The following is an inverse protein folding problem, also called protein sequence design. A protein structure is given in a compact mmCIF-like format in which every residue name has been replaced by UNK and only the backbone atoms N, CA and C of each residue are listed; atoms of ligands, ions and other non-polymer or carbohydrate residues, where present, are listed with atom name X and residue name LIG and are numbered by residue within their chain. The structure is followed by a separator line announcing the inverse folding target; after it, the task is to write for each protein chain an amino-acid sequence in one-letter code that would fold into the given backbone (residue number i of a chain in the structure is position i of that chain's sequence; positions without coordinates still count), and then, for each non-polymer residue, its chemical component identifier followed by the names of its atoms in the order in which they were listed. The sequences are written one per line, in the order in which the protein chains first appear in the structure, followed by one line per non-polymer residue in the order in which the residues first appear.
data_IF_286044798827
#
_entry.id   IF_286044798827
#
_cell.length_a   1.000
_cell.length_b   1.000
_cell.length_c   1.000
_cell.angle_alpha   90.00
_cell.angle_beta   90.00
_cell.angle_gamma   90.00
#
_symmetry.space_group_name_H-M   'P 1'
#
loop_
_entity.id
_entity.type
_entity.pdbx_description
1 polymer ?
#
# COMPACT_ATOMS: atom_id res chain seq x y z
N UNK A 1 -11.40 3.43 -35.04
CA UNK A 1 -10.69 4.52 -33.88
C UNK A 1 -11.98 3.92 -32.60
N UNK A 2 -10.98 2.84 -31.84
CA UNK A 2 -11.64 1.99 -30.80
C UNK A 2 -11.74 3.23 -29.77
N UNK A 3 -12.82 3.61 -29.14
CA UNK A 3 -13.28 4.31 -28.12
C UNK A 3 -12.05 4.46 -26.62
N UNK A 4 -11.13 4.44 -26.56
CA UNK A 4 -10.73 4.66 -25.29
C UNK A 4 -11.24 5.48 -23.92
N UNK A 5 -11.63 4.92 -23.17
CA UNK A 5 -11.70 5.89 -21.95
C UNK A 5 -10.71 6.22 -20.84
N UNK A 6 -10.43 7.26 -20.60
CA UNK A 6 -9.44 8.07 -19.93
C UNK A 6 -10.01 7.46 -18.20
N UNK A 7 -8.85 6.52 -17.43
CA UNK A 7 -9.30 6.20 -16.03
C UNK A 7 -8.63 7.76 -15.05
N UNK A 8 -9.60 8.82 -14.70
CA UNK A 8 -9.39 10.29 -13.99
C UNK A 8 -8.22 9.66 -13.17
N UNK A 9 -7.48 10.35 -13.27
CA UNK A 9 -5.96 10.79 -12.18
C UNK A 9 -5.05 10.83 -12.55
N UNK A 10 -4.78 9.76 -13.70
CA UNK A 10 -3.79 9.14 -13.82
C UNK A 10 -2.51 10.05 -14.98
N UNK A 11 -3.62 10.87 -15.53
CA UNK A 11 -3.08 11.74 -17.14
C UNK A 11 -2.06 13.11 -15.97
N UNK A 12 -1.51 13.12 -15.37
CA UNK A 12 -1.10 13.78 -14.23
C UNK A 12 0.52 13.71 -14.53
N UNK A 13 0.59 12.15 -13.93
CA UNK A 13 2.10 12.20 -14.27
C UNK A 13 3.08 11.96 -15.87
N UNK A 14 4.17 12.75 -15.50
CA UNK A 14 4.94 12.87 -17.20
C UNK A 14 5.42 11.36 -17.48
N UNK A 15 5.59 10.83 -16.66
CA UNK A 15 5.78 9.45 -16.87
C UNK A 15 4.91 8.46 -17.67
N UNK A 16 3.43 8.56 -17.64
CA UNK A 16 2.68 7.36 -18.48
C UNK A 16 1.32 7.60 -17.86
N UNK A 17 0.28 7.27 -18.14
CA UNK A 17 -1.29 6.96 -17.96
C UNK A 17 -1.17 5.68 -18.02
N UNK A 18 -2.84 5.90 -17.36
CA UNK A 18 -3.55 4.15 -17.41
C UNK A 18 -4.97 4.45 -17.83
N UNK A 19 -5.15 3.79 -19.17
CA UNK A 19 -6.19 3.81 -19.96
C UNK A 19 -7.20 2.71 -20.20
N UNK A 20 -8.47 2.36 -20.51
CA UNK A 20 -9.34 1.53 -20.87
C UNK A 20 -9.50 1.54 -22.16
N UNK A 21 -9.19 -0.15 -22.68
CA UNK A 21 -9.66 -0.14 -24.11
C UNK A 21 -10.56 -2.04 -24.15
N UNK A 22 -11.54 -1.38 -24.88
CA UNK A 22 -12.60 -3.08 -24.43
C UNK A 22 -12.58 -3.54 -23.30
N UNK A 23 -12.79 -2.72 -22.35
CA UNK A 23 -12.51 -3.49 -21.00
C UNK A 23 -11.67 -3.78 -20.36
N UNK A 24 -10.49 -3.58 -20.75
CA UNK A 24 -9.27 -4.24 -20.27
C UNK A 24 -7.98 -3.29 -20.24
N UNK A 25 -7.16 -2.93 -19.17
CA UNK A 25 -6.95 -2.07 -18.86
C UNK A 25 -5.31 -2.01 -19.31
N UNK A 26 -5.02 -1.09 -19.44
CA UNK A 26 -3.32 -0.66 -19.86
C UNK A 26 -2.72 0.19 -19.47
N UNK A 27 -1.84 0.38 -19.83
CA UNK A 27 -0.63 1.38 -19.42
C UNK A 27 0.05 2.12 -20.46
N UNK A 28 -0.05 3.52 -20.38
CA UNK A 28 1.39 3.55 -21.49
C UNK A 28 2.45 4.46 -20.72
N UNK A 29 3.37 3.90 -21.05
CA UNK A 29 4.95 4.90 -21.03
C UNK A 29 5.13 5.43 -21.63
N UNK A 30 5.40 7.07 -21.33
CA UNK A 30 6.21 7.89 -22.67
C UNK A 30 7.60 8.05 -22.25
N UNK A 31 8.15 8.34 -23.73
CA UNK A 31 9.61 8.64 -23.82
C UNK A 31 10.46 9.32 -22.49
N UNK A 32 9.71 10.06 -21.80
CA UNK A 32 10.54 10.53 -20.69
C UNK A 32 10.46 9.40 -19.29
N UNK A 33 10.38 8.24 -19.76
CA UNK A 33 10.72 7.34 -18.45
C UNK A 33 10.94 5.81 -18.98
N UNK A 34 11.65 6.38 -20.44
CA UNK A 34 12.25 4.91 -21.39
C UNK A 34 13.13 4.47 -20.79
N UNK A 35 14.49 5.20 -20.33
CA UNK A 35 15.49 5.02 -19.66
C UNK A 35 15.39 4.02 -18.54
N UNK A 36 14.49 4.44 -17.23
CA UNK A 36 14.36 4.00 -16.20
C UNK A 36 13.70 2.44 -16.10
N UNK A 37 12.22 2.46 -17.35
CA UNK A 37 11.61 1.47 -17.64
C UNK A 37 12.66 0.30 -18.44
N UNK A 38 13.45 0.67 -19.35
CA UNK A 38 14.42 -0.45 -19.80
C UNK A 38 15.37 -0.67 -18.67
N UNK A 39 15.63 0.12 -17.64
CA UNK A 39 16.75 -0.51 -16.57
C UNK A 39 16.08 -1.35 -15.63
N UNK A 40 14.27 -0.96 -15.33
CA UNK A 40 13.98 -1.83 -14.62
C UNK A 40 13.35 -3.46 -15.50
N UNK A 41 13.58 -3.47 -16.89
CA UNK A 41 13.50 -5.05 -17.20
C UNK A 41 15.10 -5.48 -17.52
N UNK A 42 15.74 -4.74 -18.14
CA UNK A 42 17.12 -5.29 -18.04
C UNK A 42 18.12 -5.31 -16.75
N UNK A 43 17.95 -4.82 -15.32
CA UNK A 43 18.46 -5.21 -13.96
C UNK A 43 18.36 -6.60 -13.65
N UNK A 44 17.26 -6.99 -13.81
CA UNK A 44 16.27 -8.12 -13.70
C UNK A 44 15.84 -7.94 -12.15
N UNK A 45 15.36 -6.57 -11.61
CA UNK A 45 14.47 -5.94 -10.60
C UNK A 45 13.00 -6.88 -10.65
N UNK A 46 12.50 -6.19 -12.13
CA UNK A 46 11.39 -6.60 -12.72
C UNK A 46 10.70 -8.42 -12.12
N UNK A 47 12.20 -9.09 -13.24
CA UNK A 47 11.43 -10.59 -12.61
C UNK A 47 11.71 -10.82 -11.28
N UNK A 48 12.84 -10.57 -10.16
CA UNK A 48 12.96 -10.86 -8.80
C UNK A 48 11.41 -10.03 -8.15
N UNK A 49 11.00 -9.27 -8.65
CA UNK A 49 9.72 -8.75 -7.46
C UNK A 49 8.92 -9.44 -8.00
N UNK A 50 8.05 -10.06 -9.39
CA UNK A 50 7.15 -10.65 -9.85
C UNK A 50 7.15 -12.20 -9.19
N UNK A 51 8.38 -12.45 -9.57
CA UNK A 51 8.54 -13.82 -9.00
C UNK A 51 8.05 -14.22 -7.83
N UNK A 52 8.68 -13.00 -6.86
CA UNK A 52 8.31 -13.45 -5.30
C UNK A 52 7.08 -12.37 -4.97
N UNK A 53 6.13 -12.29 -5.95
CA UNK A 53 4.44 -11.62 -5.47
C UNK A 53 4.78 -10.67 -5.21
N UNK A 54 5.35 -9.51 -5.36
CA UNK A 54 5.60 -8.22 -4.72
C UNK A 54 5.23 -7.02 -5.49
N UNK A 55 4.90 -7.74 -6.93
CA UNK A 55 4.84 -6.27 -8.28
C UNK A 55 3.78 -7.48 -8.82
N UNK A 56 2.83 -6.82 -9.42
CA UNK A 56 1.51 -6.69 -10.34
C UNK A 56 2.62 -6.72 -11.74
N UNK A 57 2.90 -8.21 -12.25
CA UNK A 57 3.41 -8.77 -13.26
C UNK A 57 2.41 -7.57 -14.42
N UNK A 58 3.15 -7.81 -15.55
CA UNK A 58 2.42 -6.79 -16.62
C UNK A 58 3.27 -7.63 -18.15
N UNK A 59 2.38 -7.30 -19.34
CA UNK A 59 3.21 -7.72 -20.46
C UNK A 59 3.10 -6.92 -21.10
N UNK A 60 4.06 -6.57 -22.51
CA UNK A 60 4.01 -5.77 -22.59
C UNK A 60 3.07 -5.53 -24.06
N UNK A 61 2.38 -4.83 -24.69
CA UNK A 61 1.16 -4.93 -25.61
C UNK A 61 1.66 -4.17 -26.73
N UNK A 62 0.59 -4.42 -27.85
CA UNK A 62 0.65 -3.75 -28.87
C UNK A 62 0.49 -2.44 -29.02
N UNK A 63 1.93 -1.91 -30.16
CA UNK A 63 2.51 -0.76 -29.56
C UNK A 63 1.65 0.51 -30.25
N UNK A 64 0.14 -0.28 -31.38
CA UNK A 64 -0.65 0.03 -31.79
C UNK A 64 -2.02 0.95 -31.13
N UNK A 65 -2.14 0.40 -29.71
CA UNK A 65 -3.17 0.31 -28.44
C UNK A 65 -2.06 2.05 -27.91
N UNK A 66 -1.21 2.80 -28.50
CA UNK A 66 -1.02 3.66 -27.68
C UNK A 66 -1.57 4.96 -28.16
N UNK A 67 -1.69 6.16 -27.27
CA UNK A 67 -2.33 7.20 -26.97
C UNK A 67 -1.29 8.15 -26.88
N UNK A 68 -1.39 8.48 -28.46
CA UNK A 68 -0.74 10.25 -28.64
C UNK A 68 1.43 9.45 -29.07
N UNK A 69 1.69 10.72 -29.52
CA UNK A 69 2.97 10.53 -30.55
C UNK A 69 3.91 10.15 -28.73
N UNK A 70 3.47 10.63 -27.64
CA UNK A 70 5.20 10.54 -26.59
C UNK A 70 5.31 9.02 -26.01
N UNK A 71 4.47 8.39 -26.67
CA UNK A 71 4.28 6.84 -25.90
C UNK A 71 5.98 6.25 -26.63
N UNK A 72 6.28 5.79 -25.18
CA UNK A 72 7.52 4.61 -25.96
C UNK A 72 6.70 3.10 -25.70
N UNK A 73 6.08 3.02 -24.83
CA UNK A 73 5.53 1.64 -24.95
C UNK A 73 4.46 1.64 -24.22
N UNK A 74 3.25 0.27 -24.40
CA UNK A 74 2.01 0.06 -23.50
C UNK A 74 2.15 -1.60 -23.12
N UNK A 75 1.60 -1.46 -21.82
CA UNK A 75 1.55 -2.30 -20.58
C UNK A 75 0.29 -3.20 -20.57
N UNK A 76 0.01 -4.48 -20.56
CA UNK A 76 -0.82 -4.81 -20.41
C UNK A 76 -0.72 -5.72 -17.92
N UNK A 77 -1.01 -4.72 -17.86
CA UNK A 77 -1.37 -5.22 -16.68
C UNK A 77 -1.91 -6.59 -16.12
N UNK A 78 -1.45 -7.35 -15.34
CA UNK A 78 -2.52 -8.42 -14.39
C UNK A 78 -3.81 -7.54 -14.02
N UNK A 79 -5.01 -7.89 -13.97
CA UNK A 79 -6.07 -6.64 -13.54
C UNK A 79 -6.34 -7.73 -12.20
N UNK A 80 -6.62 -7.11 -11.41
CA UNK A 80 -6.96 -7.17 -9.94
C UNK A 80 -8.65 -7.06 -9.96
N UNK A 81 -8.60 -8.17 -9.44
CA UNK A 81 -10.36 -8.30 -9.16
C UNK A 81 -11.29 -7.71 -8.53
N UNK A 82 -10.35 -6.67 -7.63
CA UNK A 82 -10.91 -5.54 -6.53
C UNK A 82 -9.55 -4.86 -6.48
N UNK A 83 -10.22 -3.08 -6.03
CA UNK A 83 -9.18 -2.36 -5.66
C UNK A 83 -9.97 -1.67 -4.17
N UNK A 84 -8.92 -1.77 -3.68
CA UNK A 84 -8.89 -1.13 -1.72
C UNK A 84 -7.95 -0.16 -1.59
N UNK A 85 -8.65 1.15 -0.41
CA UNK A 85 -8.02 2.38 -0.55
C UNK A 85 -7.47 1.84 0.97
N UNK A 86 -6.15 3.07 0.80
CA UNK A 86 -5.43 3.26 2.35
C UNK A 86 -6.12 3.12 3.23
N UNK A 87 -7.37 3.78 3.51
CA UNK A 87 -8.44 4.00 4.37
C UNK A 87 -9.03 3.11 4.57
N UNK A 88 -9.50 1.99 4.16
CA UNK A 88 -10.12 0.90 4.23
C UNK A 88 -9.74 -0.07 4.76
N UNK A 89 -8.46 -0.15 5.19
CA UNK A 89 -7.12 -1.39 4.99
C UNK A 89 -7.13 -1.03 6.79
N UNK A 90 -6.99 -2.59 7.23
CA UNK A 90 -7.13 -2.73 8.54
C UNK A 90 -5.68 -2.38 9.15
N UNK A 91 -5.43 -2.38 10.54
CA UNK A 91 -4.21 -1.44 10.80
C UNK A 91 -3.00 -2.50 10.24
N UNK A 92 -2.99 -4.13 10.48
CA UNK A 92 -2.25 -5.21 9.77
C UNK A 92 -2.08 -5.08 8.51
N UNK A 93 -3.27 -4.69 7.85
CA UNK A 93 -2.87 -4.71 6.51
C UNK A 93 -2.46 -3.48 5.65
N UNK A 94 -2.26 -2.43 6.88
CA UNK A 94 -1.42 -1.17 6.71
C UNK A 94 0.19 -1.27 6.59
N UNK A 95 0.18 -2.25 8.00
CA UNK A 95 1.42 -2.57 8.08
C UNK A 95 1.93 -3.14 7.05
N UNK A 96 1.50 -4.30 6.65
CA UNK A 96 2.40 -4.75 5.52
C UNK A 96 2.34 -4.93 4.10
N UNK A 97 1.32 -3.60 4.00
CA UNK A 97 1.62 -2.30 2.87
C UNK A 97 2.98 -1.87 2.90
N UNK A 98 3.16 -1.31 3.95
CA UNK A 98 4.14 -0.82 4.16
C UNK A 98 5.77 -1.62 4.86
N UNK A 99 5.76 -2.75 4.96
CA UNK A 99 6.85 -3.43 5.00
C UNK A 99 7.02 -4.04 4.03
N UNK A 100 6.35 -4.05 2.71
CA UNK A 100 6.32 -4.53 1.49
C UNK A 100 7.05 -3.69 0.51
N UNK A 101 6.58 -2.04 1.41
CA UNK A 101 7.52 -0.83 0.25
C UNK A 101 8.64 -1.11 0.49
N UNK A 102 9.04 -1.43 1.92
CA UNK A 102 10.94 -1.46 2.16
C UNK A 102 11.24 -2.28 1.70
N UNK A 103 10.41 -3.54 1.56
CA UNK A 103 11.31 -4.94 0.66
C UNK A 103 11.59 -4.96 -0.69
N UNK A 104 10.52 -3.96 -1.04
CA UNK A 104 10.75 -3.78 -2.70
C UNK A 104 11.80 -2.66 -2.62
N UNK A 105 11.93 -1.75 -1.95
CA UNK A 105 12.85 -0.45 -1.85
C UNK A 105 14.56 -1.20 -1.53
N UNK A 106 14.88 -1.61 -0.96
CA UNK A 106 15.83 -2.73 -0.56
C UNK A 106 16.15 -3.81 -1.51
N UNK A 107 15.04 -4.00 -2.65
CA UNK A 107 15.44 -4.87 -3.49
C UNK A 107 16.13 -4.33 -4.59
N UNK A 108 15.36 -3.12 -5.02
CA UNK A 108 15.34 -2.10 -5.76
C UNK A 108 17.29 -1.88 -5.40
N UNK A 109 17.64 -1.47 -4.51
CA UNK A 109 18.98 -1.03 -3.93
C UNK A 109 19.62 -2.08 -4.17
N UNK A 110 19.46 -3.32 -4.17
CA UNK A 110 20.31 -4.27 -4.92
C UNK A 110 20.45 -4.59 -6.29
N UNK A 111 19.67 -3.79 -7.12
CA UNK A 111 19.54 -4.16 -8.68
C UNK A 111 20.16 -2.72 -9.23
N UNK A 112 20.75 -1.76 -8.46
CA UNK A 112 20.79 -0.85 -8.70
C UNK A 112 19.51 0.67 -9.11
N UNK A 113 18.59 0.31 -8.73
CA UNK A 113 17.18 0.88 -8.53
C UNK A 113 16.85 1.84 -7.23
N UNK A 114 15.67 2.68 -7.32
CA UNK A 114 15.22 3.11 -6.23
C UNK A 114 13.60 3.08 -6.71
N UNK A 115 12.82 2.96 -5.19
CA UNK A 115 11.38 3.68 -5.20
C UNK A 115 11.67 5.02 -5.29
N UNK A 116 11.06 5.83 -6.55
CA UNK A 116 10.64 7.35 -6.39
C UNK A 116 9.44 7.18 -6.11
N UNK A 117 8.22 6.97 -5.83
CA UNK A 117 6.86 6.67 -5.59
C UNK A 117 7.40 5.29 -4.42
N UNK A 118 6.51 6.18 -3.14
CA UNK A 118 6.10 5.26 -1.74
C UNK A 118 4.54 5.35 -1.42
N UNK A 119 3.95 6.06 -2.41
CA UNK A 119 2.41 6.03 -2.05
C UNK A 119 2.04 4.72 -1.38
N UNK A 120 1.22 4.87 -0.29
CA UNK A 120 0.16 3.64 -0.43
C UNK A 120 -1.15 3.70 -1.31
N UNK A 121 -1.75 4.55 -1.91
CA UNK A 121 -2.38 3.85 -2.94
C UNK A 121 -1.75 3.31 -4.13
N UNK A 122 -0.81 3.02 -4.11
CA UNK A 122 0.37 2.06 -5.05
C UNK A 122 0.45 0.64 -4.70
N UNK A 123 -0.19 0.15 -3.42
CA UNK A 123 -0.10 -0.95 -2.97
C UNK A 123 -1.75 -1.85 -3.20
N UNK A 124 -1.68 -2.59 -3.40
CA UNK A 124 -2.82 -3.81 -3.67
C UNK A 124 -2.96 -4.75 -2.78
N UNK A 125 -3.88 -5.78 -2.86
CA UNK A 125 -4.17 -7.18 -2.32
C UNK A 125 -4.22 -7.86 -3.13
N UNK A 126 -3.87 -9.10 -3.25
CA UNK A 126 -4.35 -10.14 -4.25
C UNK A 126 -4.06 -11.56 -2.86
N UNK A 127 -6.04 -11.46 -2.61
CA UNK A 127 -6.18 -11.91 -1.22
C UNK A 127 -5.85 -11.58 0.06
N UNK A 128 -4.69 -12.20 0.98
CA UNK A 128 -4.06 -11.28 2.06
C UNK A 128 -3.32 -11.07 1.48
N UNK A 129 -2.10 -11.24 0.68
CA UNK A 129 -0.85 -10.98 -0.03
C UNK A 129 -0.78 -9.22 -0.55
N UNK A 130 -0.13 -8.54 0.35
CA UNK A 130 -0.03 -6.87 -0.82
C UNK A 130 0.63 -7.38 -1.42
N UNK A 131 1.04 -6.38 -2.45
CA UNK A 131 1.64 -6.06 -3.95
C UNK A 131 1.60 -4.71 -4.50
N UNK A 132 2.72 -4.22 -5.21
CA UNK A 132 2.55 -2.47 -5.62
C UNK A 132 2.15 -2.98 -7.15
N UNK A 133 1.18 -1.99 -7.28
CA UNK A 133 0.99 -2.00 -8.75
C UNK A 133 1.69 -1.14 -9.82
N UNK A 134 1.95 -0.06 -8.79
CA UNK A 134 2.94 0.43 -10.03
C UNK A 134 4.04 0.55 -10.32
N UNK A 135 4.25 0.37 -11.52
CA UNK A 135 5.45 0.02 -12.63
C UNK A 135 6.51 1.28 -12.88
N UNK A 136 5.55 2.15 -12.67
CA UNK A 136 6.23 3.39 -12.95
C UNK A 136 6.48 4.21 -11.19
N UNK A 137 6.92 3.31 -10.28
CA UNK A 137 7.83 3.69 -9.14
C UNK A 137 8.74 3.88 -8.95
N UNK A 138 9.79 3.27 -10.30
CA UNK A 138 10.95 2.92 -9.99
C UNK A 138 12.09 3.91 -10.87
N UNK A 139 13.35 4.09 -10.40
CA UNK A 139 14.37 4.75 -10.99
C UNK A 139 15.30 4.55 -10.89
N UNK A 140 16.59 4.68 -11.78
CA UNK A 140 17.97 4.72 -11.48
C UNK A 140 18.48 5.24 -10.16
N UNK A 141 19.52 4.23 -9.22
CA UNK A 141 19.80 5.24 -8.49
C UNK A 141 20.70 5.12 -8.39
N UNK A 142 21.44 6.46 -8.04
CA UNK A 142 22.55 7.30 -7.92
C UNK A 142 23.17 7.34 -6.94
N UNK A 143 24.61 6.76 -6.56
CA UNK A 143 24.94 6.51 -5.25
C UNK A 143 25.36 8.05 -4.51
N UNK A 144 24.96 7.81 -3.08
CA UNK A 144 25.18 9.34 -2.80
C UNK A 144 23.46 9.99 -2.55
N UNK A 145 22.62 9.60 -3.12
CA UNK A 145 21.52 10.05 -3.08
C UNK A 145 20.51 10.17 -1.91
N UNK A 146 19.77 10.62 -1.70
CA UNK A 146 18.76 10.47 -0.51
C UNK A 146 18.14 9.59 -0.91
N UNK A 147 16.85 8.45 -0.40
CA UNK A 147 16.02 8.02 -1.17
C UNK A 147 14.55 9.03 -1.21
N UNK A 148 14.14 9.33 -2.34
CA UNK A 148 13.17 10.54 -2.40
C UNK A 148 11.80 10.46 -2.05
N UNK A 149 11.33 8.87 -1.69
CA UNK A 149 10.22 8.36 -1.42
C UNK A 149 10.20 9.03 -0.02
N UNK A 150 10.77 8.78 0.84
CA UNK A 150 11.78 8.47 1.74
C UNK A 150 10.16 9.53 2.90
N UNK A 151 10.30 11.09 2.65
CA UNK A 151 9.17 11.49 2.81
C UNK A 151 7.75 11.21 3.10
N UNK A 152 7.27 10.81 1.62
CA UNK A 152 6.15 10.16 1.24
C UNK A 152 5.68 9.02 1.91
N UNK A 153 6.88 7.84 2.22
CA UNK A 153 6.52 6.69 2.92
C UNK A 153 6.40 6.82 4.37
N UNK A 154 6.88 7.91 5.11
CA UNK A 154 6.76 8.29 6.45
C UNK A 154 5.07 8.79 6.36
N UNK A 155 4.68 9.44 5.49
CA UNK A 155 3.50 9.82 5.49
C UNK A 155 2.05 9.01 5.09
N UNK A 156 2.56 8.10 4.02
CA UNK A 156 1.53 7.41 3.96
C UNK A 156 1.33 6.16 4.85
N UNK A 157 2.68 5.70 5.40
CA UNK A 157 2.25 4.46 6.30
C UNK A 157 2.88 4.50 7.93
N UNK A 158 4.19 5.38 8.58
CA UNK A 158 4.88 5.43 9.70
C UNK A 158 3.28 5.80 10.67
N UNK A 159 3.09 7.63 9.90
CA UNK A 159 2.02 8.38 10.44
C UNK A 159 1.17 7.57 10.77
N UNK A 160 0.31 7.18 9.71
CA UNK A 160 -1.26 6.56 10.11
C UNK A 160 -1.17 5.81 10.85
N UNK A 161 -0.27 4.52 10.92
CA UNK A 161 0.14 3.46 11.79
C UNK A 161 0.83 3.96 13.12
N UNK A 162 1.42 4.59 13.16
CA UNK A 162 1.64 5.54 14.79
C UNK A 162 0.67 6.25 15.38
N UNK A 163 -0.50 7.01 14.46
CA UNK A 163 -1.37 7.41 15.14
C UNK A 163 -2.50 6.10 15.44
N UNK A 164 -2.50 5.29 14.55
CA UNK A 164 -3.45 4.10 14.98
C UNK A 164 -3.21 3.15 16.59
N UNK A 165 -1.68 2.84 16.27
CA UNK A 165 -1.36 2.43 17.66
C UNK A 165 -0.90 3.31 18.67
N UNK A 166 -1.15 4.61 18.78
CA UNK A 166 -1.09 5.16 20.39
C UNK A 166 -2.29 6.14 20.18
N UNK A 167 -3.56 5.79 19.51
CA UNK A 167 -4.68 7.13 19.58
C UNK A 167 -5.34 6.67 19.41
N UNK A 168 -6.17 6.28 18.26
CA UNK A 168 -7.06 5.31 17.89
C UNK A 168 -7.22 5.01 16.42
N UNK A 169 -7.52 3.67 16.05
CA UNK A 169 -7.50 3.35 14.77
C UNK A 169 -8.30 3.93 13.71
N UNK A 170 -9.09 4.30 14.32
CA UNK A 170 -10.28 5.10 13.05
C UNK A 170 -9.46 6.57 12.52
N UNK A 171 -7.95 7.14 13.17
CA UNK A 171 -7.48 8.00 12.47
C UNK A 171 -6.69 7.28 11.45
N UNK A 172 -6.71 6.46 10.97
CA UNK A 172 -6.47 5.77 8.95
C UNK A 172 -7.01 6.68 8.20
N UNK A 173 -8.33 6.99 8.51
CA UNK A 173 -9.63 7.85 7.57
C UNK A 173 -9.05 8.87 7.31
N UNK A 174 -7.95 10.01 8.20
CA UNK A 174 -7.66 10.65 7.83
C UNK A 174 -6.53 10.25 6.19
N UNK A 175 -6.08 9.14 5.85
CA UNK A 175 -5.90 9.26 4.58
C UNK A 175 -7.01 9.30 3.18
N UNK A 176 -8.25 9.53 3.64
CA UNK A 176 -9.62 10.00 2.69
C UNK A 176 -9.29 11.66 2.88
N UNK A 177 -8.83 12.35 3.07
CA UNK A 177 -8.58 14.06 2.70
C UNK A 177 -7.05 13.63 2.71
N UNK A 178 -6.27 13.65 3.19
CA UNK A 178 -5.17 13.63 3.12
C UNK A 178 -3.98 12.72 1.65
N UNK A 179 -4.82 12.81 0.41
CA UNK A 179 -4.24 11.59 -0.60
C UNK A 179 -2.98 11.47 -0.52
N UNK A 180 -2.07 12.84 -0.57
CA UNK A 180 -0.66 12.87 -0.35
C UNK A 180 -0.17 12.15 0.80
N UNK A 181 -0.94 11.64 2.02
CA UNK A 181 -0.35 10.96 3.42
C UNK A 181 -0.50 11.96 4.41
N UNK A 182 -0.70 11.56 5.55
CA UNK A 182 -0.71 12.45 6.66
C UNK A 182 0.56 13.41 6.84
N UNK A 183 0.37 14.62 6.93
CA UNK A 183 1.26 15.42 7.44
C UNK A 183 2.00 14.97 8.32
N UNK A 184 3.37 15.20 8.33
CA UNK A 184 4.24 14.55 9.21
C UNK A 184 3.90 15.86 11.09
N UNK A 185 4.16 16.65 10.81
CA UNK A 185 3.83 18.07 11.64
C UNK A 185 2.34 17.88 12.00
N UNK A 186 1.42 17.71 11.31
CA UNK A 186 -0.17 17.15 11.64
C UNK A 186 0.50 15.91 12.92
N UNK A 187 0.98 14.81 12.27
CA UNK A 187 1.06 13.85 13.14
C UNK A 187 2.06 13.84 14.31
N UNK A 188 2.69 14.62 14.64
CA UNK A 188 3.66 14.81 15.16
C UNK A 188 3.20 15.40 16.82
N UNK A 189 2.26 16.47 16.39
CA UNK A 189 1.07 16.93 17.51
C UNK A 189 0.15 16.29 18.04
N UNK A 190 -0.76 15.40 17.12
CA UNK A 190 -1.17 14.51 17.19
C UNK A 190 -0.57 13.08 18.62
N UNK A 191 0.50 12.55 17.83
CA UNK A 191 1.06 11.97 19.07
C UNK A 191 1.48 11.76 20.34
N UNK A 192 1.45 11.03 21.21
CA UNK A 192 2.00 11.41 22.97
C UNK A 192 2.92 11.86 22.99
N UNK A 193 3.27 12.65 23.92
CA UNK A 193 4.63 13.17 24.08
C UNK A 193 5.66 12.00 24.07
N UNK A 194 5.30 10.76 24.91
CA UNK A 194 5.73 9.50 25.30
C UNK A 194 6.52 9.00 24.15
N UNK A 195 5.96 9.29 22.65
CA UNK A 195 6.19 8.36 21.40
C UNK A 195 7.75 9.58 21.34
N UNK A 196 8.14 10.55 21.84
CA UNK A 196 9.72 11.20 21.20
C UNK A 196 10.44 10.29 22.00
N UNK A 197 10.56 9.51 23.70
CA UNK A 197 11.19 8.58 23.37
C UNK A 197 11.52 6.56 22.65
N UNK A 198 10.57 7.00 21.91
CA UNK A 198 10.45 6.18 20.90
C UNK A 198 11.63 6.07 19.68
N UNK A 199 13.10 5.90 19.66
CA UNK A 199 13.89 6.29 18.39
C UNK A 199 13.27 6.32 17.15
N UNK A 200 12.70 5.38 16.80
CA UNK A 200 12.09 5.58 14.94
C UNK A 200 11.17 6.68 14.80
N UNK A 201 10.19 6.98 15.76
CA UNK A 201 9.19 7.63 16.01
C UNK A 201 9.77 9.19 16.09
N UNK A 202 10.32 9.36 17.00
CA UNK A 202 11.60 11.00 17.31
C UNK A 202 11.93 11.08 16.19
N UNK A 203 12.99 9.59 15.36
CA UNK A 203 13.82 10.25 14.38
C UNK A 203 12.75 10.65 12.80
N UNK A 204 12.24 9.69 12.42
CA UNK A 204 11.51 9.77 10.90
C UNK A 204 9.68 10.40 11.31
N UNK A 205 9.55 10.91 12.39
CA UNK A 205 7.78 11.64 12.38
C UNK A 205 8.65 12.81 13.32
N UNK A 206 8.76 12.96 14.59
CA UNK A 206 9.44 14.21 15.35
C UNK A 206 10.35 14.76 15.07
N UNK A 207 11.22 14.74 14.68
CA UNK A 207 12.78 15.36 14.37
C UNK A 207 12.50 15.70 12.27
N UNK A 208 12.13 15.33 11.77
CA UNK A 208 11.53 14.78 10.63
C UNK A 208 10.73 16.20 10.47
N UNK A 209 9.55 15.85 11.10
CA UNK A 209 8.54 17.22 11.16
C UNK A 209 9.15 18.53 11.75
N UNK A 210 10.12 18.29 12.60
CA UNK A 210 10.99 19.87 12.67
C UNK A 210 11.60 20.73 11.59
N UNK A 211 12.40 19.64 11.18
CA UNK A 211 13.65 19.79 9.74
C UNK A 211 12.66 20.12 8.94
N UNK A 212 11.44 19.36 8.16
CA UNK A 212 10.67 20.13 7.30
C UNK A 212 10.24 22.16 7.32
N UNK A 213 9.52 22.30 8.80
CA UNK A 213 8.89 23.40 9.18
C UNK A 213 10.16 24.36 9.28
N UNK A 214 11.60 24.16 9.36
CA UNK A 214 12.10 24.73 9.58
C UNK A 214 12.79 25.31 8.22
N UNK A 215 13.17 24.45 7.27
CA UNK A 215 12.98 24.31 5.57
C UNK A 215 12.37 24.82 4.72
N UNK A 216 10.52 24.79 5.57
CA UNK A 216 9.55 25.63 4.34
C UNK A 216 9.77 27.48 4.71
N UNK A 217 10.18 27.47 5.96
CA UNK A 217 10.73 29.24 6.03
C UNK A 217 11.60 30.03 5.63
N UNK A 218 12.65 29.23 5.11
CA UNK A 218 13.61 29.65 4.54
C UNK A 218 13.46 29.51 3.34
N UNK A 219 13.21 30.64 2.66
CA UNK A 219 12.97 31.37 1.33
C UNK A 219 14.21 30.89 0.02
N UNK A 220 15.05 30.40 0.68
CA UNK A 220 16.06 29.48 0.32
C UNK A 220 15.95 27.99 -0.22
N UNK A 221 15.25 27.42 -1.12
CA UNK A 221 14.42 26.42 -1.40
C UNK A 221 15.02 25.15 -1.30
N UNK A 222 14.43 24.17 -0.55
CA UNK A 222 15.44 22.90 0.06
C UNK A 222 16.33 22.09 -0.84
N UNK A 223 15.83 21.96 -1.97
CA UNK A 223 17.06 21.56 -2.99
C UNK A 223 18.54 22.21 -3.15
N UNK A 224 18.24 23.20 -2.51
CA UNK A 224 19.89 24.21 -2.03
C UNK A 224 20.99 22.78 -1.57
N UNK A 225 19.84 23.35 -0.04
CA UNK A 225 20.70 22.61 0.90
C UNK A 225 20.62 21.14 0.92
N UNK A 226 19.94 20.05 0.09
CA UNK A 226 20.11 18.71 -0.06
C UNK A 226 20.80 18.70 -0.99
N UNK A 227 21.37 19.31 -1.72
CA UNK A 227 22.78 19.04 -2.62
C UNK A 227 24.13 18.74 -2.24
N UNK A 228 24.21 18.78 -0.85
CA UNK A 228 25.36 18.81 -0.24
C UNK A 228 25.72 17.78 0.40
N UNK A 229 24.36 17.31 0.92
CA UNK A 229 24.63 15.77 1.94
C UNK A 229 24.50 14.72 1.30
N UNK A 230 25.88 13.63 0.63
CA UNK A 230 25.67 12.55 0.27
C UNK A 230 25.64 11.55 1.29
N UNK A 231 24.39 11.13 0.90
CA UNK A 231 23.56 9.50 1.53
C UNK A 231 24.47 8.28 1.35
N UNK A 232 25.24 7.76 2.09
CA UNK A 232 26.30 6.67 1.34
C UNK A 232 24.64 5.40 1.82
N UNK A 233 25.26 4.17 0.54
CA UNK A 233 24.57 3.01 0.53
C UNK A 233 24.02 2.47 1.79
N UNK A 234 25.13 2.39 2.42
CA UNK A 234 25.01 1.47 4.13
C UNK A 234 23.96 2.43 4.96
N UNK A 235 24.15 4.17 4.81
CA UNK A 235 23.42 4.72 5.41
C UNK A 235 21.61 4.50 4.73
N UNK A 236 21.32 4.26 3.83
CA UNK A 236 19.73 4.25 3.21
C UNK A 236 19.55 2.74 3.96
N UNK A 237 20.66 1.75 3.98
CA UNK A 237 20.14 0.18 4.38
C UNK A 237 20.06 0.68 5.73
N UNK A 238 20.63 1.31 6.34
CA UNK A 238 20.77 2.13 7.74
C UNK A 238 18.57 2.18 8.37
N UNK A 239 18.56 3.37 7.36
CA UNK A 239 17.46 3.94 7.35
C UNK A 239 16.39 3.22 7.24
N UNK A 240 16.38 2.29 6.04
CA UNK A 240 15.21 0.92 5.63
C UNK A 240 15.44 0.10 6.97
N UNK A 241 16.25 -0.30 7.82
CA UNK A 241 16.15 -0.59 9.08
C UNK A 241 15.72 -0.51 10.23
N UNK A 242 16.07 1.03 10.46
CA UNK A 242 15.12 1.72 11.43
C UNK A 242 13.93 1.60 11.19
N UNK A 243 13.69 2.13 9.98
CA UNK A 243 11.60 2.29 9.19
C UNK A 243 11.10 1.01 9.99
N UNK A 244 11.78 -0.12 9.21
CA UNK A 244 11.40 -1.72 9.55
C UNK A 244 11.44 -1.98 11.21
N UNK A 245 12.18 -1.86 12.10
CA UNK A 245 12.19 -2.11 13.29
C UNK A 245 11.35 -1.14 14.35
N UNK A 246 10.97 0.23 13.72
CA UNK A 246 9.79 1.32 14.06
C UNK A 246 8.32 0.61 13.22
N UNK A 247 7.99 0.01 12.50
CA UNK A 247 7.03 -0.77 12.13
C UNK A 247 6.51 -2.16 12.66
N UNK A 248 7.47 -2.83 12.79
CA UNK A 248 7.75 -4.20 13.39
C UNK A 248 7.64 -3.93 14.84
N UNK A 249 7.55 -2.66 15.59
CA UNK A 249 7.36 -2.20 16.96
C UNK A 249 6.22 -2.33 17.32
N UNK A 250 5.41 -1.49 16.13
CA UNK A 250 4.06 -0.48 16.49
C UNK A 250 2.85 -1.89 16.65
N UNK A 251 2.18 -1.90 17.36
CA UNK A 251 0.91 -3.04 18.11
C UNK A 251 -0.50 -1.96 18.13
N UNK A 252 -1.46 -2.29 18.12
CA UNK A 252 -2.83 -2.27 18.27
C UNK A 252 -3.07 -3.44 18.56
N UNK A 253 -4.19 -3.28 19.37
CA UNK A 253 -4.83 -4.64 20.15
C UNK A 253 -6.10 -3.95 19.82
N UNK A 254 -6.73 -5.22 19.48
CA UNK A 254 -8.10 -5.42 18.98
C UNK A 254 -9.15 -5.24 20.18
N UNK A 255 -8.67 -5.63 21.14
CA UNK A 255 -9.76 -5.87 22.42
C UNK A 255 -10.35 -4.45 22.75
N UNK A 256 -9.65 -3.30 22.28
CA UNK A 256 -9.84 -2.02 22.53
C UNK A 256 -10.48 -1.11 21.92
N UNK A 257 -11.61 -2.63 20.91
CA UNK A 257 -12.82 -2.24 20.38
C UNK A 257 -14.08 -3.46 21.38
N UNK A 258 -15.28 -2.92 21.12
CA UNK A 258 -16.39 -3.49 21.74
C UNK A 258 -16.77 -4.91 21.53
N UNK A 259 -16.32 -5.57 20.20
CA UNK A 259 -16.88 -5.99 19.43
C UNK A 259 -15.87 -7.38 19.82
N UNK A 260 -14.58 -7.27 19.76
CA UNK A 260 -13.66 -8.22 20.02
C UNK A 260 -13.99 -9.12 21.70
N UNK A 261 -14.97 -8.76 22.64
CA UNK A 261 -15.66 -9.25 23.11
C UNK A 261 -17.03 -9.72 23.55
N UNK A 262 -17.58 -8.83 22.53
CA UNK A 262 -19.20 -9.35 22.14
C UNK A 262 -19.14 -10.79 21.92
N UNK A 263 -18.31 -11.04 20.95
CA UNK A 263 -18.09 -13.14 20.62
C UNK A 263 -18.13 -13.85 21.74
N UNK A 264 -17.67 -13.47 23.17
CA UNK A 264 -17.23 -14.23 23.78
C UNK A 264 -18.11 -13.86 25.00
N UNK A 265 -18.86 -12.86 24.65
CA UNK A 265 -19.92 -12.88 26.22
C UNK A 265 -21.76 -12.88 25.19
N UNK A 266 -21.92 -13.05 23.91
CA UNK A 266 -22.97 -13.10 23.73
C UNK A 266 -23.77 -14.50 22.33
N UNK A 267 -24.74 -14.83 23.30
CA UNK A 267 -26.23 -15.52 22.08
C UNK A 267 -25.45 -16.49 21.66
N UNK A 268 -24.72 -16.94 21.05
CA UNK A 268 -24.79 -18.34 20.36
C UNK A 268 -23.80 -19.48 20.96
N UNK A 269 -24.35 -20.62 21.28
CA UNK A 269 -23.27 -21.75 21.40
C UNK A 269 -22.72 -22.47 20.25
N UNK A 270 -21.56 -22.80 20.65
CA UNK A 270 -20.59 -23.14 19.70
C UNK A 270 -21.57 -24.19 18.46
N UNK A 271 -22.00 -25.13 18.85
CA UNK A 271 -23.53 -25.78 17.87
C UNK A 271 -24.48 -25.00 16.93
N UNK A 272 -24.49 -23.70 17.87
CA UNK A 272 -25.53 -22.34 16.93
C UNK A 272 -24.69 -22.19 15.83
N UNK A 273 -23.66 -21.77 16.19
CA UNK A 273 -22.72 -20.88 14.41
C UNK A 273 -22.37 -22.47 14.05
N UNK A 274 -22.12 -23.29 14.23
CA UNK A 274 -21.67 -24.90 13.22
C UNK A 274 -22.66 -24.79 12.24
N UNK A 275 -23.73 -24.95 13.19
CA UNK A 275 -25.31 -24.94 12.35
C UNK A 275 -25.56 -23.82 11.46
N UNK A 276 -25.28 -22.93 11.75
CA UNK A 276 -25.44 -21.50 10.88
C UNK A 276 -24.50 -21.72 9.91
N UNK A 277 -22.95 -22.11 9.99
CA UNK A 277 -22.12 -22.14 9.11
C UNK A 277 -22.54 -23.68 8.27
N UNK A 278 -23.03 -24.65 8.49
CA UNK A 278 -23.67 -25.38 7.57
C UNK A 278 -24.56 -24.77 6.66
N UNK A 279 -25.90 -24.32 7.19
CA UNK A 279 -26.70 -23.92 6.74
C UNK A 279 -25.91 -23.22 5.49
N UNK A 280 -25.38 -22.30 5.58
CA UNK A 280 -24.67 -21.02 4.65
C UNK A 280 -23.73 -22.04 3.46
N UNK A 281 -23.37 -23.13 4.20
CA UNK A 281 -22.51 -23.64 3.40
C UNK A 281 -23.61 -24.36 2.01
N UNK A 282 -24.59 -24.79 2.35
CA UNK A 282 -25.47 -25.35 1.69
C UNK A 282 -26.29 -24.32 0.26
N UNK A 283 -26.42 -23.12 1.05
CA UNK A 283 -26.46 -22.43 0.05
C UNK A 283 -25.64 -21.73 -0.72
N UNK A 284 -24.22 -21.96 -0.83
CA UNK A 284 -23.27 -20.92 -1.47
C UNK A 284 -22.74 -22.65 -1.95
N UNK A 285 -23.55 -23.76 -1.94
CA UNK A 285 -22.99 -24.85 -2.81
C UNK A 285 -24.41 -25.27 -4.11
N UNK A 286 -25.72 -24.49 -3.43
CA UNK A 286 -26.34 -24.35 -4.65
C UNK A 286 -26.70 -23.37 -5.10
N UNK A 287 -26.25 -22.47 -4.68
CA UNK A 287 -25.78 -21.37 -5.56
C UNK A 287 -24.85 -20.98 -6.86
N UNK A 288 -23.41 -21.57 -6.40
CA UNK A 288 -22.05 -21.72 -7.05
C UNK A 288 -21.88 -20.48 -7.53
N UNK A 289 -21.49 -19.96 -6.42
CA UNK A 289 -21.53 -18.19 -7.01
C UNK A 289 -20.19 -18.01 -7.09
N UNK A 290 -19.76 -17.31 -8.01
CA UNK A 290 -18.42 -16.83 -8.79
C UNK A 290 -17.82 -15.46 -7.57
N UNK A 291 -18.75 -14.56 -7.13
CA UNK A 291 -18.57 -13.39 -6.76
C UNK A 291 -18.98 -13.34 -5.36
N UNK A 292 -18.70 -13.20 -3.81
CA UNK A 292 -19.56 -12.89 -2.82
C UNK A 292 -19.14 -11.71 -2.25
N UNK A 293 -20.14 -10.77 -1.86
CA UNK A 293 -19.78 -10.24 -0.85
C UNK A 293 -20.52 -9.88 0.83
N UNK A 294 -19.61 -10.36 1.33
CA UNK A 294 -20.38 -10.01 2.67
C UNK A 294 -19.84 -9.31 3.51
N UNK A 295 -21.50 -8.76 3.81
CA UNK A 295 -21.54 -7.31 4.80
C UNK A 295 -21.94 -7.61 6.13
N UNK A 296 -20.96 -6.87 7.04
CA UNK A 296 -20.94 -7.57 8.39
C UNK A 296 -20.08 -8.66 8.80
N UNK A 297 -18.84 -8.92 7.89
CA UNK A 297 -18.16 -10.21 8.01
C UNK A 297 -17.79 -10.40 9.06
N UNK A 298 -17.79 -9.65 10.14
CA UNK A 298 -16.85 -9.99 11.89
C UNK A 298 -15.59 -10.57 11.18
N UNK A 299 -15.03 -11.75 12.03
CA UNK A 299 -13.82 -11.98 11.80
C UNK A 299 -13.83 -12.92 9.89
N UNK A 300 -14.52 -13.37 9.50
CA UNK A 300 -14.57 -13.85 8.06
C UNK A 300 -14.81 -14.86 7.84
N UNK A 301 -15.31 -15.28 8.92
CA UNK A 301 -15.73 -16.45 9.52
C UNK A 301 -16.88 -17.67 8.03
N UNK A 302 -17.95 -16.68 7.70
CA UNK A 302 -18.88 -16.88 6.51
C UNK A 302 -18.34 -16.84 5.20
N UNK A 303 -17.60 -15.87 5.24
CA UNK A 303 -16.44 -15.32 3.74
C UNK A 303 -15.71 -16.66 3.67
N UNK A 304 -14.64 -17.25 4.86
CA UNK A 304 -14.14 -17.97 4.31
C UNK A 304 -15.03 -19.17 3.45
N UNK A 305 -16.21 -19.79 3.58
CA UNK A 305 -16.45 -20.75 3.47
C UNK A 305 -16.67 -20.45 1.93
N UNK A 306 -17.54 -19.20 1.62
CA UNK A 306 -17.71 -18.92 0.32
C UNK A 306 -15.94 -19.16 -0.96
N UNK A 307 -15.21 -18.37 -0.23
CA UNK A 307 -13.75 -18.50 -0.55
C UNK A 307 -12.80 -20.06 -1.04
N UNK A 308 -13.43 -20.81 0.11
CA UNK A 308 -12.51 -22.17 0.31
C UNK A 308 -14.08 -22.76 -1.13
N UNK A 309 -14.98 -22.40 -1.84
CA UNK A 309 -15.54 -23.16 -2.57
C UNK A 309 -15.13 -22.22 -4.49
N UNK A 310 -14.27 -21.31 -4.41
CA UNK A 310 -13.56 -20.71 -4.85
C UNK A 310 -13.86 -19.48 -5.47
N UNK A 311 -14.75 -19.19 -4.71
CA UNK A 311 -15.38 -17.73 -5.19
C UNK A 311 -15.17 -16.68 -4.70
N UNK A 312 -14.66 -15.45 -5.37
CA UNK A 312 -14.09 -14.02 -5.00
C UNK A 312 -15.15 -13.41 -4.37
N UNK A 313 -14.60 -13.52 -3.13
CA UNK A 313 -15.23 -12.93 -1.82
C UNK A 313 -14.18 -11.54 -1.12
N UNK A 314 -15.24 -10.71 -1.17
CA UNK A 314 -14.83 -9.30 -0.24
C UNK A 314 -15.75 -9.43 0.29
N UNK A 315 -15.19 -9.62 1.96
CA UNK A 315 -15.53 -9.12 3.36
C UNK A 315 -15.68 -7.98 4.29
N UNK A 316 -16.31 -7.38 4.60
CA UNK A 316 -16.46 -5.60 5.10
C UNK A 316 -17.19 -5.71 6.31
N UNK A 317 -16.66 -4.86 7.10
CA UNK A 317 -17.02 -4.96 8.53
C UNK A 317 -16.81 -3.27 8.96
N UNK A 318 -17.68 -3.08 9.70
CA UNK A 318 -17.58 -1.52 9.83
C UNK A 318 -16.66 -1.29 11.79
N UNK A 319 -16.42 -2.62 12.02
CA UNK A 319 -15.40 -2.52 13.41
C UNK A 319 -14.40 -3.23 12.79
N UNK A 320 -13.31 -2.62 12.84
CA UNK A 320 -11.62 -2.41 12.80
C UNK A 320 -11.00 -3.89 13.24
N UNK A 321 -11.61 -4.04 14.57
CA UNK A 321 -11.15 -5.13 15.34
C UNK A 321 -11.48 -6.40 14.24
N UNK A 322 -12.78 -6.49 13.98
CA UNK A 322 -13.06 -7.58 13.58
C UNK A 322 -12.33 -8.13 12.29
N UNK A 323 -12.22 -6.51 11.22
CA UNK A 323 -11.78 -6.58 9.73
C UNK A 323 -9.95 -7.26 10.11
N UNK A 324 -9.56 -6.80 11.32
CA UNK A 324 -7.98 -6.87 11.45
C UNK A 324 -7.90 -8.64 11.94
N UNK A 325 -8.71 -8.80 12.54
CA UNK A 325 -8.94 -10.32 13.32
C UNK A 325 -8.57 -11.27 11.72
N UNK A 326 -10.47 -10.86 11.37
CA UNK A 326 -10.21 -11.65 9.63
C UNK A 326 -9.05 -11.47 8.67
N UNK A 327 -7.97 -10.61 8.54
CA UNK A 327 -6.67 -10.58 7.71
C UNK A 327 -6.20 -11.29 7.92
N UNK A 328 -5.87 -11.57 9.51
CA UNK A 328 -4.61 -12.07 9.44
C UNK A 328 -5.24 -13.82 9.91
N UNK A 329 -6.31 -14.18 9.58
CA UNK A 329 -6.82 -15.57 9.50
C UNK A 329 -6.49 -16.10 8.12
N UNK A 330 -6.97 -14.91 7.38
CA UNK A 330 -6.36 -15.78 6.01
C UNK A 330 -7.43 -15.34 5.30
#
# INVERSE_FOLDING_TARGET
MNKSSAVGGSFRDPSGFVFVVEGQVYRQINQVYREDYDRLMTSGLYAALTRDGLLIPHTEADPALAQGERAYKVLQPERLPFISYPYEWAFDQLRDAALLTLRIQRAALEHGMSLKDASAYNVQFVGCRPALMDTLSFEAYREGEPWVAYRQFCQHFLAPLALMAYRDVRLSSLLRVHIDGVPLDLASRLLPLSTRFRTPLLLHIHLHAKAQRRYADSDVGGAALARGRQVSRISLLGLLDSLESGLRKLRWRENETAWADYYAHTNYSTAALDAKAAQVARFLEEAGPQRVCDLGANTGRFSRLASARGAFTVAADVDPGAVNLAYREG
#
